data_IF_464909912654
#
_entry.id   IF_464909912654
#
_cell.length_a   1.000
_cell.length_b   1.000
_cell.length_c   1.000
_cell.angle_alpha   90.00
_cell.angle_beta   90.00
_cell.angle_gamma   90.00
#
_symmetry.space_group_name_H-M   'P 1'
#
loop_
_entity.id
_entity.type
_entity.pdbx_description
1 polymer ?
#
# COMPACT_ATOMS: atom_id res chain seq x y z
N UNK A 1 46.96 2.66 -13.66
CA UNK A 1 45.32 3.40 -13.10
C UNK A 1 44.25 2.99 -13.21
N UNK A 2 44.07 1.76 -14.26
CA UNK A 2 42.86 1.19 -15.01
C UNK A 2 42.25 0.73 -14.03
N UNK A 3 42.85 -0.51 -13.16
CA UNK A 3 41.86 -1.84 -12.57
C UNK A 3 40.83 -1.31 -11.88
N UNK A 4 40.63 -0.37 -11.33
CA UNK A 4 39.76 0.23 -9.72
C UNK A 4 38.39 0.36 -10.10
N UNK A 5 38.06 0.78 -12.00
CA UNK A 5 37.29 1.25 -12.72
C UNK A 5 36.26 -0.12 -12.93
N UNK A 6 37.31 -1.24 -13.56
CA UNK A 6 36.66 -2.80 -13.74
C UNK A 6 35.89 -3.20 -12.36
N UNK A 7 36.82 -2.95 -11.49
CA UNK A 7 36.23 -3.42 -10.15
C UNK A 7 35.16 -3.08 -9.45
N UNK A 8 34.48 -1.51 -9.62
CA UNK A 8 33.58 -0.91 -9.32
C UNK A 8 32.05 -1.28 -10.20
N UNK A 9 32.13 -1.22 -11.78
CA UNK A 9 31.24 -2.00 -12.54
C UNK A 9 31.19 -3.18 -11.88
N UNK A 10 31.91 -4.19 -11.77
CA UNK A 10 31.79 -5.85 -11.42
C UNK A 10 30.96 -5.54 -10.00
N UNK A 11 30.99 -4.43 -8.93
CA UNK A 11 30.14 -4.57 -7.52
C UNK A 11 28.70 -3.92 -8.07
N UNK A 12 28.40 -3.09 -9.13
CA UNK A 12 26.94 -2.71 -9.54
C UNK A 12 26.84 -3.43 -10.42
N UNK A 13 27.01 -4.39 -10.77
CA UNK A 13 26.23 -5.69 -11.67
C UNK A 13 25.80 -6.61 -10.86
N UNK A 14 25.98 -6.96 -9.01
CA UNK A 14 25.57 -7.55 -8.43
C UNK A 14 24.58 -6.78 -7.45
N UNK A 15 24.31 -5.91 -7.70
CA UNK A 15 22.54 -5.32 -7.20
C UNK A 15 21.46 -5.78 -7.92
N UNK A 16 20.90 -6.60 -7.06
CA UNK A 16 19.52 -6.79 -7.48
C UNK A 16 18.69 -5.74 -7.43
N UNK A 17 17.98 -5.36 -8.33
CA UNK A 17 17.04 -4.36 -8.40
C UNK A 17 15.84 -4.67 -7.34
N UNK A 18 15.40 -3.90 -6.88
CA UNK A 18 14.40 -4.18 -6.09
C UNK A 18 12.79 -4.81 -7.09
N UNK A 19 12.63 -5.73 -6.76
CA UNK A 19 11.04 -6.30 -7.28
C UNK A 19 10.34 -5.31 -7.52
N UNK A 20 9.36 -5.25 -8.92
CA UNK A 20 8.20 -4.47 -8.85
C UNK A 20 7.48 -4.00 -7.98
N UNK A 21 6.61 -4.75 -7.07
CA UNK A 21 5.65 -5.28 -6.19
C UNK A 21 6.69 -4.35 -4.97
N UNK A 22 7.94 -4.56 -4.80
CA UNK A 22 9.06 -4.18 -3.89
C UNK A 22 9.10 -2.47 -4.19
N UNK A 23 9.26 -2.07 -5.08
CA UNK A 23 9.56 -0.53 -5.59
C UNK A 23 8.12 0.45 -5.20
N UNK A 24 6.89 -0.43 -6.10
CA UNK A 24 5.37 0.15 -5.18
C UNK A 24 5.03 0.07 -4.24
N UNK A 25 5.68 -0.73 -3.25
CA UNK A 25 5.57 -0.45 -2.17
C UNK A 25 6.28 0.71 -1.51
N UNK A 26 7.54 0.85 -2.02
CA UNK A 26 8.65 1.55 -1.51
C UNK A 26 7.69 2.98 -1.69
N UNK A 27 7.88 3.37 -3.19
CA UNK A 27 6.47 4.36 -3.30
C UNK A 27 5.38 4.94 -2.52
N UNK A 28 4.50 3.82 -2.14
CA UNK A 28 3.75 3.46 -1.93
C UNK A 28 3.81 4.67 -0.32
N UNK A 29 5.01 3.49 0.54
CA UNK A 29 5.52 4.10 1.65
C UNK A 29 6.60 5.37 2.17
N UNK A 30 6.71 5.83 0.81
CA UNK A 30 7.69 7.75 0.58
C UNK A 30 6.08 8.64 0.41
N UNK A 31 5.09 7.93 -0.09
CA UNK A 31 4.16 8.97 0.31
C UNK A 31 3.52 9.31 0.93
N UNK A 32 2.77 10.61 1.44
CA UNK A 32 2.57 10.78 3.15
C UNK A 32 1.02 9.77 3.16
N UNK A 33 0.83 8.27 4.13
CA UNK A 33 0.39 7.76 4.19
C UNK A 33 -0.94 8.19 4.55
N UNK A 34 -0.91 9.70 5.87
CA UNK A 34 -2.03 10.52 6.25
C UNK A 34 -3.05 10.83 5.18
N UNK A 35 -2.99 10.71 3.48
CA UNK A 35 -3.96 11.22 2.36
C UNK A 35 -4.70 9.79 2.09
N UNK A 36 -4.17 8.35 2.52
CA UNK A 36 -4.71 7.26 1.75
C UNK A 36 -5.25 6.66 3.37
N UNK A 37 -5.10 7.26 4.84
CA UNK A 37 -5.81 6.75 5.89
C UNK A 37 -7.08 6.95 5.56
N UNK A 38 -7.98 8.28 5.91
CA UNK A 38 -9.23 8.49 5.44
C UNK A 38 -10.53 7.76 4.58
N UNK A 39 -9.33 7.63 3.06
CA UNK A 39 -9.48 6.56 2.22
C UNK A 39 -10.39 5.10 2.62
N UNK A 40 -9.24 4.80 3.19
CA UNK A 40 -9.23 3.25 4.22
C UNK A 40 -10.43 3.18 4.83
N UNK A 41 -10.67 3.91 5.97
CA UNK A 41 -11.48 3.97 6.72
C UNK A 41 -12.65 4.18 6.27
N UNK A 42 -12.92 4.95 5.61
CA UNK A 42 -14.07 5.35 5.07
C UNK A 42 -14.74 3.77 4.03
N UNK A 43 -13.60 2.95 3.79
CA UNK A 43 -13.86 1.92 3.18
C UNK A 43 -14.43 0.64 4.06
N UNK A 44 -13.34 0.87 4.89
CA UNK A 44 -13.50 -0.08 5.92
C UNK A 44 -14.93 0.16 6.54
N UNK A 45 -15.71 1.21 6.75
CA UNK A 45 -16.81 1.75 7.63
C UNK A 45 -17.96 0.91 6.56
N UNK A 46 -17.73 1.80 5.61
CA UNK A 46 -19.06 0.65 4.16
C UNK A 46 -18.72 -0.36 4.10
N UNK A 47 -17.64 -1.32 4.30
CA UNK A 47 -17.67 -2.84 4.28
C UNK A 47 -18.12 -2.99 5.18
N UNK A 48 -18.04 -2.70 6.70
CA UNK A 48 -18.55 -3.15 7.57
C UNK A 48 -20.70 -3.04 7.92
N UNK A 49 -20.50 -1.78 7.18
CA UNK A 49 -22.27 -1.23 6.73
C UNK A 49 -22.76 -2.33 6.36
N UNK A 50 -22.07 -2.56 5.33
CA UNK A 50 -22.70 -3.66 3.97
C UNK A 50 -22.62 -4.90 4.81
N UNK A 51 -21.63 -5.26 5.54
CA UNK A 51 -21.81 -6.67 6.55
C UNK A 51 -22.71 -6.63 7.34
N UNK A 52 -23.05 -5.72 8.45
CA UNK A 52 -24.11 -5.09 8.76
C UNK A 52 -25.77 -5.26 8.51
N UNK A 53 -25.38 -5.01 7.29
CA UNK A 53 -26.84 -5.16 6.68
C UNK A 53 -27.45 -6.46 6.39
N UNK A 54 -26.29 -7.40 5.78
CA UNK A 54 -27.11 -8.68 6.37
C UNK A 54 -27.48 -9.71 7.07
N UNK A 55 -27.32 -8.62 8.41
CA UNK A 55 -27.70 -9.49 9.59
C UNK A 55 -29.13 -8.98 10.03
N UNK A 56 -29.44 -9.48 11.44
CA UNK A 56 -30.83 -9.00 11.92
C UNK A 56 -30.46 -6.97 12.67
N UNK A 57 -29.07 -7.14 12.37
CA UNK A 57 -29.37 -5.29 12.65
C UNK A 57 -29.45 -4.49 11.26
N UNK A 58 -29.96 -5.14 10.84
CA UNK A 58 -30.34 -4.30 8.95
C UNK A 58 -31.17 -3.26 9.81
N UNK A 59 -32.60 -3.36 10.08
CA UNK A 59 -33.57 -2.44 10.44
C UNK A 59 -32.99 -1.22 11.03
N UNK A 60 -31.46 -1.37 12.11
CA UNK A 60 -31.52 -0.40 12.63
C UNK A 60 -30.37 0.63 11.71
N UNK A 61 -29.70 0.43 10.33
CA UNK A 61 -29.11 1.28 9.86
C UNK A 61 -29.97 1.88 8.68
N UNK A 62 -31.00 1.77 8.93
CA UNK A 62 -32.53 2.33 7.68
C UNK A 62 -32.55 4.14 8.60
N UNK A 63 -32.35 3.76 10.09
CA UNK A 63 -32.52 5.30 11.15
C UNK A 63 -31.33 6.12 10.43
N UNK A 64 -30.39 5.74 9.99
CA UNK A 64 -29.50 6.53 9.35
C UNK A 64 -29.65 7.21 8.42
N UNK A 65 -30.38 7.23 7.47
CA UNK A 65 -31.07 7.17 6.16
C UNK A 65 -32.63 7.81 6.23
#
# INVERSE_FOLDING_TARGET
MTRRAGDEFARQAGVRPAGFLAEMWAFLASNKKWWLAPIIILLLLFAGLIALGSTAAAPFIYTLF
#
